data_IF_501892297774
#
_entry.id   IF_501892297774
#
_cell.length_a   1.000
_cell.length_b   1.000
_cell.length_c   1.000
_cell.angle_alpha   90.00
_cell.angle_beta   90.00
_cell.angle_gamma   90.00
#
_symmetry.space_group_name_H-M   'P 1'
#
loop_
_entity.id
_entity.type
_entity.pdbx_description
1 polymer ?
#
# COMPACT_ATOMS: atom_id res chain seq x y z
N UNK A 1 23.25 -26.67 13.58
CA UNK A 1 23.67 -25.37 13.33
C UNK A 1 24.10 -25.59 12.38
N UNK A 2 23.41 -24.59 11.87
CA UNK A 2 23.23 -24.11 9.92
C UNK A 2 24.85 -23.09 10.32
N UNK A 3 25.37 -23.04 9.31
CA UNK A 3 26.49 -22.84 9.26
C UNK A 3 26.39 -21.04 8.88
N UNK A 4 27.00 -20.20 9.69
CA UNK A 4 26.89 -18.72 9.15
C UNK A 4 27.42 -18.38 7.83
N UNK A 5 27.67 -19.45 7.19
CA UNK A 5 28.60 -19.19 5.87
C UNK A 5 27.78 -19.69 4.70
N UNK A 6 26.24 -19.38 4.85
CA UNK A 6 25.68 -19.69 3.46
C UNK A 6 24.57 -18.76 2.78
N UNK A 7 24.59 -17.55 3.10
CA UNK A 7 23.94 -16.38 2.73
C UNK A 7 25.46 -15.85 1.23
N UNK A 8 24.78 -15.22 0.17
CA UNK A 8 25.48 -14.74 -0.80
C UNK A 8 25.06 -13.26 -0.65
N UNK A 9 23.68 -12.55 -0.31
CA UNK A 9 23.76 -11.39 -0.25
C UNK A 9 22.41 -11.14 0.78
N UNK A 10 22.20 -9.56 0.39
CA UNK A 10 20.42 -9.62 1.14
C UNK A 10 19.59 -8.87 0.62
N UNK A 11 18.44 -8.44 0.35
CA UNK A 11 17.34 -7.55 0.39
C UNK A 11 17.45 -6.54 1.47
N UNK A 12 17.72 -4.83 1.61
CA UNK A 12 17.23 -3.87 2.48
C UNK A 12 15.87 -3.87 2.07
N UNK A 13 14.97 -3.96 3.04
CA UNK A 13 13.78 -2.74 2.92
C UNK A 13 13.78 -1.67 3.65
N UNK A 14 14.13 -0.47 3.02
CA UNK A 14 14.01 0.59 3.23
C UNK A 14 12.72 0.81 3.62
N UNK A 15 12.25 1.42 4.80
CA UNK A 15 10.97 2.34 5.13
C UNK A 15 11.83 3.79 4.84
N UNK A 16 11.42 4.89 3.99
CA UNK A 16 11.90 5.77 3.69
C UNK A 16 10.70 6.99 4.24
N UNK A 17 9.91 6.48 5.75
CA UNK A 17 8.99 7.12 6.23
C UNK A 17 10.05 8.32 6.86
N UNK A 18 10.94 9.03 5.98
CA UNK A 18 11.38 9.98 7.26
C UNK A 18 10.49 11.06 7.95
N UNK A 19 9.35 11.27 7.19
CA UNK A 19 8.22 11.82 7.44
C UNK A 19 7.15 11.05 8.86
N UNK A 20 7.57 10.12 9.19
CA UNK A 20 6.66 9.03 10.31
C UNK A 20 7.46 8.47 11.53
N UNK A 21 7.49 9.70 12.41
CA UNK A 21 7.50 9.09 13.90
C UNK A 21 7.76 7.59 14.31
N UNK A 22 8.26 7.60 15.87
CA UNK A 22 9.09 6.32 16.46
C UNK A 22 8.11 5.00 16.31
N UNK A 23 6.73 5.23 16.27
CA UNK A 23 5.52 4.60 15.93
C UNK A 23 5.67 3.21 14.51
N UNK A 24 7.14 3.41 14.15
CA UNK A 24 6.52 2.41 12.69
C UNK A 24 7.18 1.20 12.98
N UNK A 25 7.59 0.86 14.53
CA UNK A 25 7.86 -0.30 15.25
C UNK A 25 6.98 -1.80 15.16
N UNK A 26 5.50 -1.26 15.17
CA UNK A 26 4.94 -2.46 14.91
C UNK A 26 4.68 -2.44 12.89
N UNK A 27 4.65 -1.81 12.26
CA UNK A 27 4.90 -2.35 10.70
C UNK A 27 6.36 -3.25 10.69
N UNK A 28 7.15 -2.77 11.08
CA UNK A 28 8.65 -3.59 11.37
C UNK A 28 8.09 -4.92 11.86
N UNK A 29 7.74 -5.32 12.79
CA UNK A 29 7.39 -6.04 13.51
C UNK A 29 6.04 -7.35 12.47
N UNK A 30 5.54 -6.42 12.15
CA UNK A 30 4.82 -7.16 11.40
C UNK A 30 5.22 -8.08 10.23
N UNK A 31 6.27 -7.01 9.55
CA UNK A 31 6.84 -7.65 8.13
C UNK A 31 7.97 -8.29 8.80
N UNK A 32 8.26 -8.04 9.70
CA UNK A 32 9.17 -9.49 10.77
C UNK A 32 8.61 -10.87 10.22
N UNK A 33 7.40 -10.86 11.42
CA UNK A 33 6.64 -11.89 11.16
C UNK A 33 6.57 -12.91 10.40
N UNK A 34 5.75 -11.85 8.80
CA UNK A 34 5.64 -12.36 7.80
C UNK A 34 7.02 -13.06 6.98
N UNK A 35 7.68 -11.81 6.92
CA UNK A 35 9.10 -12.96 6.45
C UNK A 35 10.03 -13.92 7.34
N UNK A 36 9.18 -14.16 8.31
CA UNK A 36 9.59 -15.32 9.40
C UNK A 36 9.03 -16.62 8.62
N UNK A 37 7.81 -16.43 8.50
CA UNK A 37 6.73 -17.19 7.81
C UNK A 37 7.58 -17.83 6.61
N UNK A 38 7.99 -16.38 5.75
CA UNK A 38 8.77 -16.73 4.06
C UNK A 38 9.79 -17.41 4.70
N UNK A 39 10.67 -17.06 5.24
CA UNK A 39 11.40 -17.60 5.24
C UNK A 39 11.63 -19.58 5.70
N UNK A 40 10.31 -19.87 6.55
CA UNK A 40 10.12 -21.04 7.04
C UNK A 40 9.39 -21.66 5.93
N UNK A 41 9.04 -21.01 4.94
CA UNK A 41 8.29 -21.63 3.64
C UNK A 41 9.07 -22.16 2.30
N UNK A 42 10.63 -21.41 2.51
CA UNK A 42 11.19 -21.03 1.58
C UNK A 42 12.84 -21.15 1.72
N UNK A 43 13.04 -22.25 2.58
CA UNK A 43 14.36 -22.04 3.34
C UNK A 43 15.61 -21.78 2.34
N UNK A 44 15.43 -22.40 1.20
CA UNK A 44 16.09 -22.56 0.21
C UNK A 44 16.74 -21.30 -0.47
N UNK A 45 15.88 -21.16 -1.04
CA UNK A 45 15.72 -18.87 -1.12
C UNK A 45 16.22 -17.92 0.28
N UNK A 46 15.74 -18.16 1.29
CA UNK A 46 15.73 -17.48 2.55
C UNK A 46 17.09 -18.26 3.88
N UNK A 47 18.13 -18.46 3.79
CA UNK A 47 19.08 -19.32 4.26
C UNK A 47 18.66 -18.86 5.79
N UNK A 48 18.02 -17.57 6.10
CA UNK A 48 18.85 -17.11 7.28
C UNK A 48 16.80 -16.11 8.12
N UNK A 49 16.68 -16.22 9.13
CA UNK A 49 15.86 -15.11 9.43
C UNK A 49 16.16 -14.03 9.55
N UNK A 50 15.19 -12.84 8.70
CA UNK A 50 15.18 -11.77 8.70
C UNK A 50 15.62 -10.94 9.63
N UNK A 51 16.03 -9.80 9.53
CA UNK A 51 16.58 -9.00 10.47
C UNK A 51 16.02 -7.69 10.53
N UNK A 52 15.89 -6.98 11.36
CA UNK A 52 15.66 -5.32 11.71
C UNK A 52 17.00 -4.91 11.64
N UNK A 53 17.51 -3.63 11.64
CA UNK A 53 18.57 -3.30 11.84
C UNK A 53 18.31 -1.12 11.92
N UNK A 54 18.90 -0.52 12.68
CA UNK A 54 18.37 0.21 12.64
C UNK A 54 19.46 1.33 12.59
N UNK A 55 19.47 2.18 11.31
CA UNK A 55 20.52 2.62 11.16
C UNK A 55 20.26 4.45 10.78
N UNK A 56 20.93 5.32 11.19
CA UNK A 56 20.60 6.70 11.31
C UNK A 56 19.28 7.30 11.57
N UNK A 57 18.60 6.65 12.16
CA UNK A 57 17.12 6.77 12.51
C UNK A 57 15.85 6.15 11.86
N UNK A 58 16.85 5.63 10.94
CA UNK A 58 15.74 4.60 9.57
C UNK A 58 15.69 3.30 10.24
N UNK A 59 14.93 2.37 10.27
CA UNK A 59 14.54 1.32 10.62
C UNK A 59 15.01 -0.13 8.94
N UNK A 60 15.77 -0.61 8.85
CA UNK A 60 15.46 -1.15 7.93
C UNK A 60 15.60 -2.68 7.95
N UNK A 61 15.02 -3.79 7.22
CA UNK A 61 14.54 -5.13 6.95
C UNK A 61 15.72 -5.62 6.16
N UNK A 62 15.86 -6.55 6.60
CA UNK A 62 17.41 -7.28 6.09
C UNK A 62 16.69 -8.90 6.21
N UNK A 63 16.66 -9.37 4.75
CA UNK A 63 16.14 -10.39 3.91
C UNK A 63 17.52 -11.26 3.51
N UNK A 64 17.88 -12.13 3.69
CA UNK A 64 19.06 -12.99 3.42
C UNK A 64 19.09 -14.02 2.30
N UNK A 65 19.80 -13.99 1.44
CA UNK A 65 19.35 -14.86 0.28
C UNK A 65 20.51 -15.52 -0.23
N UNK A 66 20.17 -17.40 -0.56
CA UNK A 66 21.16 -18.20 -0.54
C UNK A 66 21.89 -17.88 -2.12
N UNK A 67 20.92 -17.20 -3.03
CA UNK A 67 21.70 -17.17 -4.07
C UNK A 67 21.94 -15.82 -4.88
N UNK A 68 23.12 -15.62 -5.59
CA UNK A 68 23.64 -13.72 -5.75
C UNK A 68 23.92 -14.09 -7.73
N UNK A 69 22.79 -15.11 -8.02
CA UNK A 69 22.74 -14.81 -10.04
C UNK A 69 21.71 -13.59 -10.16
N UNK A 70 21.57 -13.46 -11.14
CA UNK A 70 20.27 -12.43 -11.25
C UNK A 70 19.25 -12.79 -10.81
N UNK A 71 18.98 -14.24 -11.25
CA UNK A 71 17.50 -14.97 -11.40
C UNK A 71 17.36 -15.26 -10.12
N UNK A 72 18.44 -15.92 -9.07
CA UNK A 72 18.23 -15.93 -7.50
C UNK A 72 17.78 -14.74 -7.19
N UNK A 73 18.33 -13.97 -7.21
CA UNK A 73 17.97 -12.49 -6.88
C UNK A 73 16.46 -11.67 -7.29
N UNK A 74 15.92 -11.73 -8.41
CA UNK A 74 14.95 -11.94 -9.13
C UNK A 74 14.13 -12.69 -8.40
N UNK A 75 14.37 -13.80 -7.87
CA UNK A 75 12.96 -14.89 -7.25
C UNK A 75 12.98 -14.15 -6.04
N UNK A 76 13.95 -14.12 -5.59
CA UNK A 76 14.26 -13.54 -4.30
C UNK A 76 13.48 -12.04 -3.93
N UNK A 77 13.37 -11.41 -4.74
CA UNK A 77 12.47 -10.38 -4.52
C UNK A 77 10.81 -10.47 -5.10
N UNK A 78 10.73 -11.35 -5.53
CA UNK A 78 9.05 -11.82 -6.53
C UNK A 78 8.96 -12.23 -5.04
N UNK A 79 9.66 -13.77 -4.54
CA UNK A 79 9.23 -14.00 -3.44
C UNK A 79 8.76 -13.46 -2.28
N UNK A 80 9.56 -12.47 -1.91
CA UNK A 80 8.89 -10.83 -0.91
C UNK A 80 7.72 -10.13 -1.60
N UNK A 81 7.96 -9.54 -2.49
CA UNK A 81 6.82 -8.72 -3.04
C UNK A 81 5.51 -9.43 -3.26
N UNK A 82 5.13 -10.82 -3.19
CA UNK A 82 4.14 -11.95 -3.47
C UNK A 82 3.40 -12.11 -1.73
N UNK A 83 4.55 -11.98 -0.87
CA UNK A 83 4.48 -12.27 0.47
C UNK A 83 3.87 -10.65 1.24
N UNK A 84 4.96 -9.92 1.17
CA UNK A 84 4.90 -8.39 1.92
C UNK A 84 4.51 -7.27 1.70
N UNK A 85 3.65 -7.27 1.60
CA UNK A 85 2.74 -5.52 1.02
C UNK A 85 3.83 -4.69 1.79
N UNK A 86 4.82 -4.13 0.80
CA UNK A 86 6.06 -3.96 0.87
C UNK A 86 6.28 -2.68 -0.55
N UNK A 87 5.28 -1.15 -0.41
CA UNK A 87 5.18 -0.02 -1.31
C UNK A 87 6.88 0.55 -1.69
N UNK A 88 7.91 0.54 -1.01
CA UNK A 88 8.75 0.77 -1.51
C UNK A 88 9.64 0.24 -2.13
N UNK A 89 10.66 0.91 -2.59
CA UNK A 89 12.17 0.53 -3.30
C UNK A 89 12.83 -0.48 -2.38
N UNK A 90 12.87 -2.17 -2.62
CA UNK A 90 14.08 -2.72 -1.89
C UNK A 90 15.09 -2.44 -2.44
N UNK A 91 16.39 -2.61 -2.60
CA UNK A 91 17.61 -2.76 -2.51
C UNK A 91 18.36 -3.82 -2.22
N UNK A 92 19.31 -4.32 -3.30
CA UNK A 92 19.73 -5.67 -2.75
C UNK A 92 21.34 -5.52 -3.10
N UNK A 93 22.10 -6.09 -1.47
CA UNK A 93 23.19 -5.82 -1.82
C UNK A 93 24.21 -7.80 -1.36
N UNK A 94 25.22 -7.38 -2.51
CA UNK A 94 26.43 -8.44 -2.35
C UNK A 94 27.16 -8.47 -1.31
N UNK A 95 26.93 -9.68 -0.94
CA UNK A 95 27.48 -9.34 1.17
C UNK A 95 28.95 -10.57 0.53
N UNK A 96 30.03 -9.96 0.82
CA UNK A 96 31.21 -10.66 1.75
C UNK A 96 31.07 -10.70 3.41
N UNK A 97 30.76 -9.82 4.46
CA UNK A 97 29.96 -9.59 5.78
C UNK A 97 28.85 -7.99 5.51
N UNK A 98 27.60 -8.39 6.58
CA UNK A 98 26.64 -7.25 6.53
C UNK A 98 26.72 -6.47 7.57
N UNK A 99 28.20 -6.48 8.09
CA UNK A 99 29.33 -5.65 8.88
C UNK A 99 30.29 -4.97 8.04
N UNK A 100 30.66 -5.19 6.97
CA UNK A 100 31.64 -4.21 5.98
C UNK A 100 31.18 -3.10 5.58
N UNK A 101 32.00 -2.56 5.99
CA UNK A 101 31.94 -0.88 5.37
C UNK A 101 31.72 -0.68 3.60
N UNK A 102 32.73 -2.04 3.25
CA UNK A 102 32.09 -2.11 1.60
C UNK A 102 31.12 -2.56 1.18
N UNK A 103 29.81 -2.23 1.46
CA UNK A 103 28.60 -2.68 0.91
C UNK A 103 28.14 -2.40 -0.44
N UNK A 104 28.19 -2.62 -1.23
CA UNK A 104 27.73 -2.57 -2.47
C UNK A 104 26.58 -2.75 -3.27
N UNK A 105 25.73 -1.67 -3.27
CA UNK A 105 23.91 -1.83 -3.59
C UNK A 105 24.27 -1.99 -5.04
N UNK A 106 24.04 -3.35 -5.62
CA UNK A 106 23.89 -3.92 -7.26
C UNK A 106 22.58 -3.92 -7.85
N UNK A 107 21.63 -3.99 -6.89
CA UNK A 107 19.85 -4.31 -7.61
C UNK A 107 18.98 -3.40 -6.81
N UNK A 108 18.08 -2.96 -7.41
CA UNK A 108 16.86 -2.56 -6.96
C UNK A 108 15.87 -3.15 -7.63
N UNK A 109 14.36 -3.57 -6.74
CA UNK A 109 13.25 -3.98 -7.67
C UNK A 109 12.51 -2.65 -6.77
N UNK A 110 11.40 -2.43 -7.92
CA UNK A 110 10.55 -1.59 -7.42
C UNK A 110 9.00 -2.28 -7.01
N UNK A 111 8.31 -1.73 -6.30
CA UNK A 111 7.18 -2.17 -6.47
C UNK A 111 5.98 -2.76 -7.87
N UNK A 112 6.52 -2.10 -9.29
CA UNK A 112 5.88 -2.58 -9.96
C UNK A 112 6.47 -3.22 -10.96
N UNK A 113 7.31 -4.47 -10.02
CA UNK A 113 8.16 -5.42 -10.60
C UNK A 113 9.46 -5.84 -11.47
N UNK A 114 9.83 -4.41 -11.37
CA UNK A 114 10.83 -3.88 -12.46
C UNK A 114 12.51 -4.43 -11.41
N UNK A 115 12.91 -4.82 -12.01
CA UNK A 115 14.46 -5.14 -11.53
C UNK A 115 15.82 -4.11 -12.40
N UNK A 116 16.38 -3.55 -11.42
CA UNK A 116 17.45 -2.83 -12.24
C UNK A 116 18.80 -2.79 -11.34
N UNK A 117 19.51 -3.08 -12.16
CA UNK A 117 21.01 -3.27 -11.98
C UNK A 117 22.01 -2.08 -11.92
N UNK A 118 22.70 -1.43 -11.01
CA UNK A 118 23.83 -0.63 -11.08
C UNK A 118 24.46 -0.67 -12.06
N UNK A 119 24.99 0.30 -12.76
CA UNK A 119 26.25 1.29 -13.70
C UNK A 119 27.40 1.22 -12.92
N UNK A 120 27.71 1.62 -11.61
CA UNK A 120 28.62 2.17 -11.32
C UNK A 120 29.23 1.35 -10.08
N UNK A 121 30.51 0.85 -10.06
CA UNK A 121 31.20 0.03 -9.35
C UNK A 121 31.15 1.56 -7.60
N UNK A 122 31.03 2.46 -7.87
CA UNK A 122 31.40 3.39 -6.93
C UNK A 122 30.04 4.01 -6.57
N UNK A 123 29.87 4.13 -4.96
CA UNK A 123 28.17 3.43 -4.80
C UNK A 123 27.88 5.21 -4.43
N UNK A 124 28.03 6.28 -5.38
CA UNK A 124 27.98 7.57 -5.69
C UNK A 124 26.30 7.62 -5.71
N UNK A 125 25.93 8.65 -4.94
CA UNK A 125 24.66 9.00 -5.46
C UNK A 125 23.86 9.58 -6.51
N UNK A 126 24.97 9.37 -7.65
CA UNK A 126 24.99 9.36 -9.24
C UNK A 126 24.76 8.16 -9.83
N UNK A 127 24.25 7.45 -9.09
CA UNK A 127 24.62 6.04 -9.60
C UNK A 127 23.57 5.82 -11.31
N UNK A 128 24.03 6.03 -12.53
CA UNK A 128 22.88 5.57 -12.89
C UNK A 128 22.32 3.74 -13.16
N UNK A 129 21.21 3.11 -12.93
CA UNK A 129 20.36 1.99 -13.39
C UNK A 129 19.86 2.04 -14.25
N UNK A 130 20.38 0.67 -14.70
CA UNK A 130 20.14 -0.47 -16.18
C UNK A 130 19.22 -0.90 -15.73
N UNK A 131 17.75 -1.17 -16.60
CA UNK A 131 17.01 -2.16 -16.33
C UNK A 131 16.90 -3.42 -17.09
N UNK A 132 16.92 -4.60 -15.95
CA UNK A 132 17.60 -5.95 -16.63
C UNK A 132 15.84 -6.62 -16.46
N UNK A 133 14.98 -6.83 -15.63
CA UNK A 133 13.90 -7.41 -16.00
C UNK A 133 12.64 -6.62 -15.65
N UNK A 134 11.86 -6.81 -16.13
CA UNK A 134 10.33 -6.24 -15.71
C UNK A 134 9.04 -7.84 -15.71
N UNK A 135 8.74 -7.89 -14.42
CA UNK A 135 7.99 -8.77 -14.49
C UNK A 135 6.45 -8.17 -15.20
N UNK A 136 6.00 -8.84 -16.25
CA UNK A 136 4.85 -8.34 -17.02
C UNK A 136 3.87 -9.18 -16.28
N UNK A 137 4.00 -9.93 -15.41
CA UNK A 137 2.31 -10.28 -14.27
C UNK A 137 1.99 -9.40 -13.77
N UNK A 138 2.86 -8.51 -13.33
CA UNK A 138 2.61 -7.22 -12.18
C UNK A 138 2.83 -6.15 -13.06
N UNK A 139 2.95 -6.16 -14.23
CA UNK A 139 2.28 -5.16 -14.91
C UNK A 139 1.58 -4.71 -16.26
N UNK A 140 0.33 -6.17 -15.55
CA UNK A 140 -0.64 -6.59 -16.24
C UNK A 140 -1.59 -5.57 -15.91
N UNK A 141 -1.07 -4.30 -15.64
CA UNK A 141 -2.28 -3.56 -15.82
C UNK A 141 -2.97 -3.55 -16.31
N UNK A 142 -4.63 -4.34 -16.77
CA UNK A 142 -4.74 -4.47 -18.16
C UNK A 142 -5.08 -3.98 -19.17
N UNK A 143 -5.47 -3.93 -20.22
CA UNK A 143 -5.81 -2.50 -20.85
C UNK A 143 -7.11 -1.86 -20.59
N UNK A 144 -7.11 -1.27 -19.29
CA UNK A 144 -7.60 -0.73 -17.98
C UNK A 144 -8.26 0.24 -18.36
N UNK A 145 -9.66 0.66 -19.06
CA UNK A 145 -10.45 2.23 -18.84
C UNK A 145 -9.84 3.00 -17.87
N UNK A 146 -8.56 4.05 -18.68
CA UNK A 146 -8.88 4.85 -17.67
C UNK A 146 -10.16 6.17 -17.43
N UNK A 147 -10.05 6.97 -16.71
CA UNK A 147 -10.96 7.34 -16.20
C UNK A 147 -11.40 8.51 -17.61
N UNK A 148 -9.89 9.43 -18.12
CA UNK A 148 -10.11 10.20 -18.97
C UNK A 148 -10.92 9.60 -20.39
N UNK A 149 -10.67 8.71 -20.75
CA UNK A 149 -10.88 7.78 -21.99
C UNK A 149 -12.27 7.62 -22.00
N UNK A 150 -13.01 7.30 -20.98
CA UNK A 150 -14.46 6.57 -20.78
C UNK A 150 -15.54 7.85 -20.97
N UNK A 151 -16.54 7.57 -22.14
CA UNK A 151 -17.19 8.93 -22.56
C UNK A 151 -18.56 8.48 -22.58
N UNK A 152 -18.69 7.24 -22.25
CA UNK A 152 -20.30 6.49 -22.73
C UNK A 152 -20.57 6.81 -21.29
N UNK A 153 -20.25 5.93 -20.01
CA UNK A 153 -20.89 6.21 -18.52
C UNK A 153 -20.34 7.19 -17.71
N UNK A 154 -21.09 7.15 -16.73
CA UNK A 154 -20.74 8.80 -15.94
C UNK A 154 -19.59 8.42 -14.39
N UNK A 155 -19.66 6.88 -14.61
CA UNK A 155 -18.29 6.20 -13.46
C UNK A 155 -17.24 5.11 -14.12
N UNK A 156 -16.51 5.04 -13.93
CA UNK A 156 -15.95 4.14 -13.65
C UNK A 156 -15.49 3.39 -12.25
N UNK A 157 -15.83 1.62 -12.31
CA UNK A 157 -15.17 1.42 -10.96
C UNK A 157 -14.65 -0.44 -10.99
N UNK A 158 -14.16 -0.55 -9.70
CA UNK A 158 -13.49 -1.55 -9.60
C UNK A 158 -14.00 -2.56 -8.43
N UNK A 159 -14.66 -3.76 -8.67
CA UNK A 159 -14.61 -4.35 -9.25
C UNK A 159 -15.92 -4.02 -10.49
N UNK A 160 -15.72 -4.54 -11.80
CA UNK A 160 -15.92 -4.16 -13.00
C UNK A 160 -17.27 -4.16 -13.34
N UNK A 161 -18.09 -5.59 -12.66
CA UNK A 161 -19.01 -5.71 -12.67
C UNK A 161 -20.06 -5.15 -11.53
N UNK A 162 -21.02 -4.47 -11.70
CA UNK A 162 -21.76 -3.57 -10.97
C UNK A 162 -22.42 -4.49 -9.46
N UNK A 163 -22.55 -5.58 -9.81
CA UNK A 163 -23.60 -6.12 -8.85
C UNK A 163 -22.53 -6.57 -8.11
N UNK A 164 -21.21 -7.33 -8.57
CA UNK A 164 -19.92 -7.10 -7.63
C UNK A 164 -19.27 -6.22 -7.03
N UNK A 165 -19.36 -5.23 -7.37
CA UNK A 165 -19.29 -3.81 -6.84
C UNK A 165 -20.05 -3.13 -5.89
N UNK A 166 -21.44 -3.54 -6.04
CA UNK A 166 -22.50 -2.94 -5.24
C UNK A 166 -22.26 -4.28 -4.00
N UNK A 167 -22.33 -5.33 -4.31
CA UNK A 167 -21.82 -6.50 -2.96
C UNK A 167 -20.36 -6.78 -2.01
N UNK A 168 -19.03 -6.02 -3.14
CA UNK A 168 -18.46 -5.60 -2.10
C UNK A 168 -18.37 -4.05 -1.18
N UNK A 169 -18.97 -3.20 -1.77
CA UNK A 169 -18.82 -1.63 -1.34
C UNK A 169 -20.17 -1.07 -0.79
N UNK A 170 -21.23 -2.21 -0.34
CA UNK A 170 -22.69 -1.46 -0.19
C UNK A 170 -22.47 -2.27 1.71
N UNK A 171 -21.90 -2.79 2.47
CA UNK A 171 -22.04 -3.33 3.41
C UNK A 171 -21.17 -2.45 4.43
N UNK A 172 -20.99 -2.50 5.89
CA UNK A 172 -21.09 -1.84 7.14
C UNK A 172 -19.43 -1.07 6.59
N UNK A 173 -18.69 -1.11 5.50
CA UNK A 173 -17.51 -0.17 4.90
C UNK A 173 -18.07 1.49 4.82
N UNK A 174 -16.94 1.70 3.98
CA UNK A 174 -17.55 3.51 3.57
C UNK A 174 -16.33 3.87 2.79
N UNK A 175 -15.46 4.71 2.38
CA UNK A 175 -14.98 5.48 1.49
C UNK A 175 -13.81 6.60 1.93
N UNK A 176 -12.66 6.15 1.75
CA UNK A 176 -11.88 7.41 1.42
C UNK A 176 -12.00 8.42 -0.03
N UNK A 177 -12.56 9.27 -0.09
CA UNK A 177 -12.85 10.46 -1.54
C UNK A 177 -11.13 11.35 -1.53
N UNK A 178 -10.55 11.27 -2.73
CA UNK A 178 -9.66 11.97 -3.51
C UNK A 178 -10.29 12.66 -4.50
N UNK A 179 -9.57 14.30 -4.10
CA UNK A 179 -9.93 15.34 -5.31
C UNK A 179 -8.62 15.63 -5.96
N UNK A 180 -8.90 15.65 -7.23
CA UNK A 180 -7.89 16.35 -8.22
C UNK A 180 -8.73 17.56 -8.98
N UNK A 181 -7.65 18.20 -9.33
CA UNK A 181 -7.74 19.22 -10.42
C UNK A 181 -7.95 18.83 -11.77
N UNK A 182 -7.21 17.54 -12.57
CA UNK A 182 -7.09 17.67 -13.99
C UNK A 182 -7.12 16.04 -14.12
N UNK A 183 -7.31 15.69 -15.36
CA UNK A 183 -7.41 14.23 -15.96
C UNK A 183 -6.25 13.74 -15.62
N UNK A 184 -5.05 14.05 -16.04
CA UNK A 184 -3.94 13.57 -16.03
C UNK A 184 -3.62 12.75 -14.40
N UNK A 185 -3.62 13.49 -13.04
CA UNK A 185 -3.62 13.52 -12.10
C UNK A 185 -4.95 12.21 -12.02
N UNK A 186 -5.64 12.50 -12.19
CA UNK A 186 -6.90 11.68 -11.80
C UNK A 186 -6.63 10.07 -12.41
N UNK A 187 -5.79 10.02 -14.04
CA UNK A 187 -5.63 9.05 -14.03
C UNK A 187 -4.57 8.11 -14.14
N UNK A 188 -3.45 8.94 -13.36
CA UNK A 188 -2.08 8.42 -12.89
C UNK A 188 -2.75 8.01 -11.01
N UNK A 189 -3.45 8.89 -10.46
CA UNK A 189 -4.36 8.26 -8.81
C UNK A 189 -4.49 7.35 -9.34
N UNK A 190 -5.46 6.79 -10.18
CA UNK A 190 -6.17 5.46 -10.61
C UNK A 190 -5.60 3.96 -10.89
N UNK A 191 -4.62 4.46 -12.05
CA UNK A 191 -3.21 3.27 -11.75
C UNK A 191 -2.66 2.92 -10.69
N UNK A 192 -2.36 4.21 -9.68
CA UNK A 192 -1.69 3.54 -8.31
C UNK A 192 -2.35 3.22 -7.38
N UNK A 193 -3.79 3.17 -7.76
CA UNK A 193 -4.70 2.48 -6.60
C UNK A 193 -5.36 1.20 -7.06
N UNK A 194 -5.22 0.84 -8.16
CA UNK A 194 -5.54 -0.62 -8.59
C UNK A 194 -4.97 -1.30 -7.96
N UNK A 195 -3.46 -1.24 -7.40
CA UNK A 195 -2.56 -2.64 -7.05
C UNK A 195 -3.18 -2.52 -5.17
N UNK A 196 -4.06 -1.67 -5.06
CA UNK A 196 -4.44 -1.30 -3.37
C UNK A 196 -5.65 -2.80 -3.81
N UNK A 197 -6.73 -2.05 -4.51
CA UNK A 197 -7.58 -3.34 -4.57
C UNK A 197 -7.08 -4.83 -5.29
N UNK A 198 -5.95 -4.75 -5.94
CA UNK A 198 -5.34 -6.54 -5.98
C UNK A 198 -5.31 -6.83 -5.04
N UNK A 199 -4.37 -5.96 -3.92
CA UNK A 199 -3.75 -6.69 -2.96
C UNK A 199 -4.47 -6.89 -1.94
N UNK A 200 -6.10 -6.46 -2.04
CA UNK A 200 -7.38 -6.77 -0.68
C UNK A 200 -7.32 -5.42 0.14
N UNK A 201 -6.37 -4.35 0.12
CA UNK A 201 -6.32 -3.17 1.04
C UNK A 201 -7.64 -2.04 1.07
N UNK A 202 -8.05 -2.35 -0.72
CA UNK A 202 -9.16 -1.62 -0.72
C UNK A 202 -10.20 -3.14 -1.10
N UNK A 203 -11.38 -2.70 -1.21
CA UNK A 203 -12.95 -3.86 -1.42
C UNK A 203 -12.78 -3.07 -2.85
N UNK A 204 -12.87 -1.84 -2.73
CA UNK A 204 -13.45 -1.36 -4.64
C UNK A 204 -12.65 0.01 -4.49
N UNK A 205 -13.16 0.64 -5.62
CA UNK A 205 -12.41 1.97 -6.75
C UNK A 205 -13.16 2.59 -7.15
N UNK A 206 -13.92 3.23 -7.21
CA UNK A 206 -14.89 4.43 -8.19
C UNK A 206 -14.36 5.58 -8.73
N UNK A 207 -14.41 5.92 -9.84
CA UNK A 207 -14.12 6.93 -10.01
C UNK A 207 -14.58 8.32 -11.14
N UNK A 208 -14.98 9.23 -11.37
CA UNK A 208 -15.59 9.79 -12.42
C UNK A 208 -15.39 9.63 -13.83
N UNK A 209 -15.90 9.53 -14.84
CA UNK A 209 -15.13 9.50 -16.30
C UNK A 209 -15.24 10.94 -16.67
N UNK A 210 -14.94 10.81 -18.12
CA UNK A 210 -14.44 12.40 -18.94
C UNK A 210 -16.43 12.42 -19.57
N UNK A 211 -17.29 11.77 -19.12
CA UNK A 211 -18.47 11.72 -19.57
C UNK A 211 -19.12 12.72 -19.02
N UNK A 212 -18.73 12.75 -17.50
CA UNK A 212 -19.03 13.99 -16.80
C UNK A 212 -18.85 15.68 -16.97
N UNK A 213 -17.92 15.81 -17.91
CA UNK A 213 -17.25 16.89 -18.46
C UNK A 213 -18.38 17.64 -19.28
N UNK A 214 -18.90 16.77 -19.80
CA UNK A 214 -20.12 17.16 -21.32
C UNK A 214 -21.83 17.87 -20.94
N UNK A 215 -21.87 17.34 -19.88
CA UNK A 215 -23.09 17.77 -19.53
C UNK A 215 -23.49 18.02 -18.04
N UNK A 216 -23.92 19.46 -18.20
CA UNK A 216 -24.49 20.13 -17.11
C UNK A 216 -23.58 20.68 -16.18
N UNK A 217 -23.37 22.02 -16.66
CA UNK A 217 -22.06 22.89 -15.65
C UNK A 217 -23.25 23.11 -14.40
N UNK A 218 -23.05 22.78 -13.33
CA UNK A 218 -23.07 22.81 -12.04
C UNK A 218 -21.66 23.51 -11.20
N UNK A 219 -21.14 25.01 -11.00
CA UNK A 219 -19.99 24.86 -10.55
C UNK A 219 -19.82 24.52 -9.15
N UNK A 220 -20.21 23.89 -8.66
CA UNK A 220 -19.58 23.16 -7.52
C UNK A 220 -19.31 21.57 -7.62
N UNK A 221 -19.51 21.10 -8.98
CA UNK A 221 -19.10 19.94 -9.41
C UNK A 221 -17.71 19.90 -10.28
N UNK A 222 -16.68 20.52 -10.20
CA UNK A 222 -15.76 20.82 -10.79
C UNK A 222 -14.47 19.85 -10.47
N UNK A 223 -14.92 18.83 -8.97
CA UNK A 223 -13.73 18.39 -8.90
C UNK A 223 -14.01 16.91 -9.05
N UNK A 224 -12.97 16.67 -9.86
CA UNK A 224 -12.46 15.04 -10.68
C UNK A 224 -12.02 14.50 -9.07
N UNK A 225 -13.11 12.73 -8.99
CA UNK A 225 -12.73 12.43 -7.70
C UNK A 225 -12.46 10.88 -7.80
N UNK A 226 -11.95 10.44 -6.96
CA UNK A 226 -11.41 8.87 -6.64
C UNK A 226 -12.24 8.32 -5.23
N UNK A 227 -12.88 7.57 -5.67
CA UNK A 227 -13.79 7.15 -4.35
C UNK A 227 -12.78 5.33 -3.61
N UNK A 228 -12.12 5.11 -3.03
CA UNK A 228 -11.67 3.92 -2.64
C UNK A 228 -12.07 3.35 -0.99
N UNK A 229 -12.87 2.00 -1.81
CA UNK A 229 -13.95 1.61 -0.39
C UNK A 229 -12.70 0.89 0.25
N UNK A 230 -13.18 0.76 1.36
CA UNK A 230 -12.49 0.23 2.34
C UNK A 230 -13.74 -1.39 3.28
N UNK A 231 -13.75 -2.72 3.56
CA UNK A 231 -14.76 -3.29 4.31
C UNK A 231 -15.66 -2.78 5.04
N UNK A 232 -15.01 -1.90 6.10
CA UNK A 232 -15.57 -2.02 7.68
C UNK A 232 -15.45 -0.43 8.36
N UNK A 233 -16.31 0.59 8.41
CA UNK A 233 -16.01 1.70 8.51
C UNK A 233 -15.39 1.85 10.05
N UNK A 234 -15.84 1.05 11.34
CA UNK A 234 -15.83 0.76 12.62
C UNK A 234 -14.50 0.82 13.06
N UNK A 235 -13.59 -0.42 12.08
CA UNK A 235 -12.17 -1.03 12.31
C UNK A 235 -11.63 0.25 11.65
N UNK A 236 -11.01 1.03 12.80
CA UNK A 236 -9.77 2.20 12.81
C UNK A 236 -9.11 1.96 11.82
N UNK A 237 -7.95 0.90 12.80
CA UNK A 237 -7.14 0.58 12.28
C UNK A 237 -7.00 -0.06 10.48
N UNK A 238 -8.16 -0.87 10.20
CA UNK A 238 -7.74 -1.04 8.80
C UNK A 238 -8.16 0.20 8.07
N UNK A 239 -9.16 1.01 8.58
CA UNK A 239 -9.48 2.82 7.43
C UNK A 239 -8.09 3.42 7.71
N UNK A 240 -7.41 3.37 8.87
CA UNK A 240 -6.12 4.07 8.74
C UNK A 240 -4.70 3.43 7.45
N UNK A 241 -4.59 1.85 7.83
CA UNK A 241 -4.13 1.60 6.74
C UNK A 241 -4.10 1.63 5.45
N UNK A 242 -5.49 1.44 5.05
CA UNK A 242 -5.65 1.42 3.53
C UNK A 242 -5.32 3.37 3.36
N UNK A 243 -5.65 4.58 4.30
CA UNK A 243 -5.45 5.64 3.97
C UNK A 243 -3.97 5.54 3.78
N UNK A 244 -2.83 5.41 4.77
CA UNK A 244 -1.68 5.47 4.69
C UNK A 244 -1.17 4.51 3.35
N UNK A 245 -1.63 3.38 2.73
CA UNK A 245 -1.17 2.88 1.79
C UNK A 245 -1.39 3.24 0.69
N UNK A 246 -2.82 4.47 0.44
CA UNK A 246 -3.32 5.15 -0.75
C UNK A 246 -1.88 6.47 -0.30
N UNK A 247 -1.81 6.98 0.72
CA UNK A 247 -0.89 8.17 0.78
C UNK A 247 0.38 7.73 -0.09
N UNK A 248 0.72 6.41 0.87
CA UNK A 248 1.98 6.63 0.31
C UNK A 248 2.43 6.17 -1.44
N UNK A 249 1.17 5.23 -2.08
CA UNK A 249 1.20 4.82 -3.54
C UNK A 249 0.99 5.74 -4.32
N UNK A 250 0.16 6.82 -3.86
CA UNK A 250 0.03 7.95 -4.84
C UNK A 250 1.08 9.16 -4.84
N UNK A 251 1.81 9.25 -3.20
CA UNK A 251 1.90 10.85 -3.15
C UNK A 251 0.93 12.04 -2.98
N UNK A 252 -0.13 11.65 -2.34
CA UNK A 252 -1.43 12.26 -2.17
C UNK A 252 -1.31 13.31 -0.98
N UNK A 253 -0.81 14.81 -0.70
CA UNK A 253 -0.35 15.53 -0.50
C UNK A 253 -1.43 15.93 0.42
N UNK A 254 -3.05 16.06 -0.10
CA UNK A 254 -4.34 16.71 0.63
C UNK A 254 -4.63 15.89 1.93
N UNK A 255 -5.30 16.62 2.35
CA UNK A 255 -6.09 15.69 3.12
C UNK A 255 -7.35 14.79 2.88
N UNK A 256 -7.35 13.10 3.33
CA UNK A 256 -8.20 13.13 2.45
C UNK A 256 -9.49 12.51 3.80
N UNK A 257 -10.61 12.70 3.32
CA UNK A 257 -11.59 12.67 4.04
C UNK A 257 -12.40 11.08 4.30
N UNK A 258 -13.12 10.53 4.85
CA UNK A 258 -13.57 9.37 4.72
C UNK A 258 -14.55 9.16 5.28
N UNK A 259 -15.65 8.41 4.21
CA UNK A 259 -17.04 9.24 5.06
C UNK A 259 -17.74 7.17 4.66
N UNK A 260 -18.97 7.49 6.06
CA UNK A 260 -19.08 5.31 5.83
C UNK A 260 -20.25 5.37 4.91
N UNK A 261 -20.88 4.01 4.27
CA UNK A 261 -21.41 4.31 3.45
C UNK A 261 -23.18 4.92 3.99
N UNK A 262 -23.35 3.97 5.23
CA UNK A 262 -24.16 4.48 6.08
C UNK A 262 -24.95 6.04 5.82
N UNK A 263 -23.71 7.04 6.17
CA UNK A 263 -23.73 8.21 6.20
C UNK A 263 -24.12 8.60 4.66
N UNK A 264 -23.85 7.87 3.52
CA UNK A 264 -24.34 7.79 1.90
C UNK A 264 -25.84 7.70 2.13
N UNK A 265 -26.32 6.72 2.62
CA UNK A 265 -27.79 6.43 2.36
C UNK A 265 -28.35 6.96 3.10
N UNK A 266 -28.51 7.64 4.22
CA UNK A 266 -29.00 8.60 4.74
C UNK A 266 -29.59 9.83 4.61
N UNK A 267 -28.82 9.89 2.99
CA UNK A 267 -28.76 11.32 2.20
C UNK A 267 -28.32 12.69 2.86
N UNK A 268 -27.32 12.32 4.21
CA UNK A 268 -26.89 13.61 4.79
C UNK A 268 -25.99 14.26 3.82
N UNK A 269 -25.92 15.33 2.57
CA UNK A 269 -25.09 15.93 2.07
C UNK A 269 -25.35 17.51 2.77
N UNK A 270 -24.18 17.83 2.29
CA UNK A 270 -23.35 19.37 2.79
C UNK A 270 -24.68 20.41 2.10
N UNK A 271 -24.84 20.26 0.78
CA UNK A 271 -26.22 20.82 0.20
C UNK A 271 -27.59 20.29 0.78
N UNK A 272 -27.73 20.13 1.47
CA UNK A 272 -28.95 19.32 2.41
C UNK A 272 -28.82 20.05 3.99
N UNK A 273 -27.63 20.83 3.87
CA UNK A 273 -27.41 21.50 5.54
C UNK A 273 -26.68 20.32 6.51
N UNK A 274 -26.36 19.19 6.06
CA UNK A 274 -25.69 18.23 7.55
C UNK A 274 -23.97 19.04 6.74
N UNK A 275 -23.76 19.72 7.59
CA UNK A 275 -22.78 20.11 7.94
C UNK A 275 -21.55 18.46 8.85
N UNK A 276 -20.43 18.42 8.06
CA UNK A 276 -19.70 17.37 9.09
C UNK A 276 -20.26 15.69 8.26
N UNK A 277 -20.34 15.65 7.35
CA UNK A 277 -20.88 14.12 6.86
C UNK A 277 -19.54 12.93 6.92
N UNK A 278 -18.21 13.63 7.02
CA UNK A 278 -16.84 12.70 7.12
C UNK A 278 -16.66 12.58 8.29
N UNK A 279 -16.69 11.01 8.35
CA UNK A 279 -16.34 10.39 10.30
C UNK A 279 -14.80 10.47 10.22
N UNK A 280 -13.89 10.19 9.29
CA UNK A 280 -12.75 10.04 9.68
C UNK A 280 -11.88 11.41 8.80
N UNK A 281 -10.43 11.84 9.10
CA UNK A 281 -9.96 12.74 8.27
C UNK A 281 -8.67 12.46 8.45
N UNK A 282 -7.65 11.89 7.57
CA UNK A 282 -6.40 11.51 7.46
C UNK A 282 -4.91 12.56 6.92
N UNK A 283 -4.21 13.04 7.23
CA UNK A 283 -3.43 13.98 6.95
C UNK A 283 -2.28 13.77 6.41
N UNK A 284 -1.77 14.29 5.36
CA UNK A 284 -0.34 14.48 4.77
C UNK A 284 1.27 14.08 5.62
N UNK A 285 0.50 13.88 7.27
CA UNK A 285 1.72 13.72 8.30
C UNK A 285 1.39 12.13 8.80
N UNK A 286 0.56 11.79 8.19
CA UNK A 286 0.30 10.43 8.52
C UNK A 286 -0.59 10.50 9.84
N UNK A 287 -1.34 11.25 10.21
CA UNK A 287 -2.29 11.45 11.41
C UNK A 287 -3.34 11.30 11.12
N UNK A 288 -4.42 10.58 11.75
CA UNK A 288 -5.91 10.13 11.44
C UNK A 288 -6.18 11.04 12.76
N UNK A 289 -8.04 11.21 12.29
CA UNK A 289 -8.57 12.02 13.32
C UNK A 289 -10.17 11.58 13.11
N UNK A 290 -10.95 11.37 14.25
CA UNK A 290 -12.19 11.86 14.19
C UNK A 290 -13.01 12.44 14.48
N UNK A 291 -14.46 12.64 14.43
CA UNK A 291 -15.37 13.26 14.68
C UNK A 291 -15.46 13.28 16.67
N UNK A 292 -15.64 14.30 17.46
CA UNK A 292 -16.32 14.40 18.41
C UNK A 292 -17.72 14.11 18.57
N UNK A 293 -18.50 14.28 19.51
CA UNK A 293 -20.18 14.29 19.92
C UNK A 293 -20.13 15.84 19.10
N UNK A 294 -19.42 16.81 19.38
CA UNK A 294 -19.37 18.24 19.08
C UNK A 294 -18.70 18.73 17.76
N UNK A 295 -18.85 17.68 17.07
CA UNK A 295 -18.39 17.44 15.50
C UNK A 295 -16.71 18.17 15.56
N UNK A 296 -15.91 18.13 16.52
CA UNK A 296 -14.82 18.45 15.94
C UNK A 296 -13.73 17.99 16.06
N UNK A 297 -12.78 17.75 15.24
CA UNK A 297 -11.85 17.02 14.78
C UNK A 297 -10.57 16.37 16.09
N UNK A 298 -11.00 15.21 16.44
CA UNK A 298 -10.00 14.74 17.48
C UNK A 298 -8.71 13.23 16.92
N UNK A 299 -7.76 13.70 17.26
CA UNK A 299 -7.15 13.11 17.14
C UNK A 299 -7.10 11.71 17.38
N UNK A 300 -6.83 10.44 17.15
CA UNK A 300 -7.06 9.18 17.15
C UNK A 300 -5.41 8.93 17.46
N UNK A 301 -5.54 8.15 18.82
CA UNK A 301 -4.32 7.44 19.16
C UNK A 301 -4.70 5.81 19.45
N UNK A 302 -3.54 5.69 18.33
CA UNK A 302 -3.75 3.83 18.19
C UNK A 302 -2.90 3.14 19.26
N UNK A 303 -2.88 2.79 20.02
CA UNK A 303 -1.98 2.11 21.16
C UNK A 303 -1.22 0.79 20.45
N UNK A 304 -0.04 0.79 21.06
CA UNK A 304 1.25 -0.60 20.13
C UNK A 304 0.06 -1.90 20.52
N UNK A 305 -0.32 -1.98 22.01
CA UNK A 305 -0.54 -3.25 21.98
C UNK A 305 -2.38 -3.62 21.62
N UNK A 306 -3.30 -3.35 20.92
CA UNK A 306 -4.02 -3.73 20.52
C UNK A 306 -4.01 -4.02 19.28
N UNK A 307 -2.78 -4.71 18.51
CA UNK A 307 -2.50 -5.45 17.59
C UNK A 307 -2.45 -6.87 18.15
N UNK A 308 -2.38 -6.98 19.27
CA UNK A 308 -3.09 -8.66 19.34
C UNK A 308 -3.97 -9.10 19.50
N UNK A 309 -5.24 -8.66 19.97
CA UNK A 309 -6.15 -9.06 19.91
C UNK A 309 -7.23 -9.43 18.84
N UNK A 310 -6.87 -8.43 17.53
CA UNK A 310 -7.01 -9.29 16.16
C UNK A 310 -6.42 -10.30 15.53
N UNK A 311 -5.43 -10.43 16.02
CA UNK A 311 -4.88 -11.79 15.74
C UNK A 311 -5.82 -13.12 16.51
N UNK A 312 -6.30 -12.95 17.72
CA UNK A 312 -7.56 -13.94 18.52
C UNK A 312 -8.41 -14.30 17.85
N UNK A 313 -9.30 -13.41 17.84
CA UNK A 313 -10.81 -13.64 16.63
C UNK A 313 -10.30 -14.02 15.05
N UNK A 314 -9.39 -13.94 14.38
CA UNK A 314 -8.96 -14.57 12.75
C UNK A 314 -8.48 -15.95 13.41
N UNK A 315 -8.13 -16.39 14.37
CA UNK A 315 -8.19 -17.65 14.80
C UNK A 315 -8.97 -18.45 15.21
N UNK A 316 -10.04 -18.23 15.71
CA UNK A 316 -10.97 -18.76 16.29
C UNK A 316 -12.18 -19.41 14.78
N UNK A 317 -12.04 -18.37 13.94
CA UNK A 317 -13.37 -18.64 13.08
C UNK A 317 -12.52 -20.26 12.26
N UNK A 318 -11.71 -20.97 11.69
CA UNK A 318 -10.88 -21.47 10.87
C UNK A 318 -10.70 -22.45 11.73
N UNK A 319 -11.71 -23.14 12.92
CA UNK A 319 -11.56 -24.72 13.31
C UNK A 319 -12.09 -25.66 12.12
N UNK A 320 -12.09 -26.17 11.07
CA UNK A 320 -12.63 -27.13 10.28
C UNK A 320 -13.86 -27.83 10.99
N UNK A 321 -14.94 -27.88 10.65
CA UNK A 321 -16.09 -28.78 10.77
C UNK A 321 -15.57 -29.68 10.77
N UNK A 322 -14.79 -31.19 11.27
CA UNK A 322 -14.96 -32.18 10.91
C UNK A 322 -16.52 -32.89 10.78
N UNK A 323 -16.72 -33.02 9.57
CA UNK A 323 -18.09 -33.93 9.19
C UNK A 323 -17.34 -35.50 8.90
#
# INVERSE_FOLDING_TARGET
>A
MLDKSSHKGFWSLICDCETVSPTCSTGINTMLEILSKLQEKLPELFPMPPKAMRHNELDNLLVFTSDDSVEGIKKSAEAIRSNVDFPFIMYYFLKKDPNSKDKRMQYRHTPDGELYKSSNKDNSAGSSWKLISKNTKLTAVSDELLPSQVTDRDHIHLPTNEEDFKKATNGKGGKWILHCSDWETLDNLWKNLIRLYDTGVLVGLKSCSAKFSVTEISPSYHTKAIMCYTADADCKLSVKRAAQSIFICTGYDFEMYYKSNEASLVGRYRHEGFASVSKYMFTSRGEMFERDYLRRWKKIIFNEGEHEEIKKEHTEELKPTVL
#
